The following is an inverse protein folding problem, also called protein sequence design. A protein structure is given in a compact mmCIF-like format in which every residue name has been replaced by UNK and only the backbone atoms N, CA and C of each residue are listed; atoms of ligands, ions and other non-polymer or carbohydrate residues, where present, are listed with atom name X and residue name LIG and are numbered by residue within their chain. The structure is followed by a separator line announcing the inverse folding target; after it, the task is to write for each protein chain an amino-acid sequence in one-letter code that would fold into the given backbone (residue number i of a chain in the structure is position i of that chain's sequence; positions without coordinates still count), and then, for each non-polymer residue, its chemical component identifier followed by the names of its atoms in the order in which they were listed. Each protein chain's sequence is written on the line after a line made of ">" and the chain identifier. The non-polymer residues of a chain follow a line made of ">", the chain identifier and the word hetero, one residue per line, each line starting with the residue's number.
data_IF_133913002365
#
_entry.id   IF_133913002365
#
_cell.length_a   1.000
_cell.length_b   1.000
_cell.length_c   1.000
_cell.angle_alpha   90.00
_cell.angle_beta   90.00
_cell.angle_gamma   90.00
#
_symmetry.space_group_name_H-M   'P 1'
#
loop_
_entity.id
_entity.type
_entity.pdbx_description
1 polymer ?
#
# COMPACT_ATOMS: atom_id res chain seq x y z
N UNK A 1 11.92 -26.47 -49.54
CA UNK A 1 12.12 -25.13 -49.26
C UNK A 1 11.99 -24.98 -47.95
N UNK A 2 12.91 -25.31 -46.83
CA UNK A 2 12.65 -25.55 -45.46
C UNK A 2 13.06 -24.85 -44.25
N UNK A 3 14.16 -24.36 -44.89
CA UNK A 3 15.49 -23.93 -43.69
C UNK A 3 15.28 -22.57 -43.25
N UNK A 4 14.39 -22.00 -44.08
CA UNK A 4 14.72 -20.83 -43.93
C UNK A 4 13.30 -20.65 -43.21
N UNK A 5 12.08 -20.77 -43.29
CA UNK A 5 10.91 -21.00 -42.72
C UNK A 5 10.78 -21.38 -41.42
N UNK A 6 11.20 -22.62 -40.92
CA UNK A 6 11.73 -23.20 -39.81
C UNK A 6 12.61 -22.18 -38.94
N UNK A 7 13.33 -21.65 -39.26
CA UNK A 7 13.72 -20.44 -38.30
C UNK A 7 13.22 -19.20 -38.34
N UNK A 8 12.45 -18.79 -39.01
CA UNK A 8 11.62 -17.99 -38.55
C UNK A 8 10.28 -18.71 -37.88
N UNK A 9 9.90 -19.65 -37.75
CA UNK A 9 9.12 -20.44 -36.79
C UNK A 9 9.16 -20.55 -35.85
N UNK A 10 10.63 -21.09 -35.00
CA UNK A 10 11.20 -20.78 -34.41
C UNK A 10 11.91 -19.63 -33.28
N UNK A 11 12.03 -18.20 -34.63
CA UNK A 11 12.21 -16.82 -33.87
C UNK A 11 11.06 -16.25 -33.38
N UNK A 12 9.72 -16.55 -34.27
CA UNK A 12 8.42 -16.13 -34.06
C UNK A 12 7.79 -16.76 -32.88
N UNK A 13 8.07 -18.31 -32.78
CA UNK A 13 7.51 -18.50 -31.49
C UNK A 13 8.32 -18.02 -30.21
N UNK A 14 9.54 -17.42 -30.62
CA UNK A 14 10.52 -17.41 -29.16
C UNK A 14 10.26 -15.69 -28.79
N UNK A 15 10.19 -15.00 -30.11
CA UNK A 15 9.61 -13.35 -29.81
C UNK A 15 8.29 -13.42 -29.04
N UNK A 16 6.98 -14.25 -29.11
CA UNK A 16 5.94 -14.31 -29.23
C UNK A 16 5.98 -14.93 -27.37
N UNK A 17 7.00 -15.74 -27.08
CA UNK A 17 6.87 -15.82 -25.39
C UNK A 17 7.70 -14.38 -24.62
N UNK A 18 8.72 -14.18 -25.51
CA UNK A 18 8.82 -13.19 -24.31
C UNK A 18 8.02 -11.75 -24.22
N UNK A 19 7.34 -11.38 -25.64
CA UNK A 19 5.96 -10.59 -25.76
C UNK A 19 5.13 -11.07 -24.38
N UNK A 20 4.57 -12.43 -24.52
CA UNK A 20 3.62 -13.12 -23.14
C UNK A 20 4.56 -12.65 -21.76
N UNK A 21 5.53 -12.86 -21.95
CA UNK A 21 6.58 -12.85 -20.35
C UNK A 21 6.68 -11.31 -20.10
N UNK A 22 6.75 -10.68 -20.82
CA UNK A 22 6.85 -8.98 -20.98
C UNK A 22 5.35 -8.11 -20.38
N UNK A 23 4.28 -8.49 -21.52
CA UNK A 23 2.86 -8.73 -21.10
C UNK A 23 2.23 -8.75 -19.76
N UNK A 24 3.42 -10.17 -19.24
CA UNK A 24 2.65 -11.23 -17.77
C UNK A 24 3.00 -10.08 -17.34
N UNK A 25 4.17 -9.88 -17.01
CA UNK A 25 5.67 -9.27 -16.11
C UNK A 25 4.84 -7.84 -15.86
N UNK A 26 4.73 -7.14 -16.90
CA UNK A 26 4.03 -5.58 -16.81
C UNK A 26 2.87 -5.45 -16.28
N UNK A 27 1.87 -6.64 -16.67
CA UNK A 27 0.71 -6.78 -16.54
C UNK A 27 0.70 -7.28 -14.66
N UNK A 28 1.32 -7.95 -14.28
CA UNK A 28 1.46 -8.13 -12.46
C UNK A 28 2.12 -6.97 -12.50
N UNK A 29 3.29 -6.03 -12.65
CA UNK A 29 3.93 -4.91 -12.55
C UNK A 29 2.49 -3.95 -12.28
N UNK A 30 2.15 -3.57 -13.14
CA UNK A 30 0.85 -2.41 -12.74
C UNK A 30 -0.10 -3.04 -12.03
N UNK A 31 -0.87 -4.80 -11.81
CA UNK A 31 -1.34 -4.66 -11.20
C UNK A 31 -1.33 -4.95 -10.02
N UNK A 32 0.40 -5.40 -9.35
CA UNK A 32 0.85 -5.00 -8.25
C UNK A 32 0.63 -3.63 -7.98
N UNK A 33 1.22 -2.71 -8.93
CA UNK A 33 1.74 -1.31 -8.31
C UNK A 33 0.51 -0.58 -8.33
N UNK A 34 -1.05 -1.46 -8.78
CA UNK A 34 -2.02 -0.30 -9.29
C UNK A 34 -2.94 -1.60 -8.20
N UNK A 35 -3.16 -2.66 -7.62
CA UNK A 35 -3.93 -2.82 -6.71
C UNK A 35 -2.94 -2.92 -5.09
N UNK A 36 -1.66 -1.92 -4.91
CA UNK A 36 -1.50 -1.40 -4.28
C UNK A 36 -2.85 -0.25 -3.97
N UNK A 37 -3.40 -0.18 -4.37
CA UNK A 37 -4.84 0.54 -4.36
C UNK A 37 -5.73 0.90 -3.28
N UNK A 38 -4.40 1.14 -1.87
CA UNK A 38 -4.51 1.63 -0.68
C UNK A 38 -3.14 2.90 -1.21
N UNK A 39 -3.23 3.63 -0.93
CA UNK A 39 -2.29 5.24 -1.11
C UNK A 39 -0.98 5.00 -0.21
N UNK A 40 -0.28 3.94 -0.06
CA UNK A 40 0.50 3.66 0.91
C UNK A 40 1.87 3.64 1.09
N UNK A 41 2.34 4.93 0.14
CA UNK A 41 4.11 5.19 0.36
C UNK A 41 3.78 7.14 0.67
N UNK A 42 3.13 7.80 0.09
CA UNK A 42 3.50 9.16 -0.05
C UNK A 42 1.93 9.52 0.44
N UNK A 43 0.51 9.42 0.02
CA UNK A 43 -0.55 9.65 0.10
C UNK A 43 -1.53 9.39 1.24
N UNK A 44 -1.23 8.38 2.01
CA UNK A 44 -1.26 8.14 3.17
C UNK A 44 -1.08 8.86 4.49
N UNK A 45 0.68 9.35 3.93
CA UNK A 45 1.33 10.48 4.90
C UNK A 45 0.82 12.03 5.00
N UNK A 46 0.16 12.10 3.54
CA UNK A 46 -0.65 13.16 3.07
C UNK A 46 -1.87 13.47 3.90
N UNK A 47 -2.82 12.37 4.07
CA UNK A 47 -3.91 12.10 4.30
C UNK A 47 -3.64 11.66 5.75
N UNK A 48 -2.80 11.22 6.72
CA UNK A 48 -3.37 10.76 8.00
C UNK A 48 -2.60 12.88 8.57
N UNK A 49 -1.89 13.65 8.00
CA UNK A 49 -1.65 14.86 8.24
C UNK A 49 -2.75 15.68 8.45
N UNK A 50 -3.76 15.51 7.46
CA UNK A 50 -5.34 15.64 7.95
C UNK A 50 -6.37 15.29 8.97
N UNK A 51 -6.10 14.55 9.87
CA UNK A 51 -6.52 13.84 11.45
C UNK A 51 -6.52 15.09 12.44
N UNK A 52 -5.32 15.20 12.59
CA UNK A 52 -4.99 16.31 14.10
C UNK A 52 -5.42 18.14 13.42
N UNK A 53 -6.05 18.11 11.73
CA UNK A 53 -6.28 19.51 11.62
C UNK A 53 -7.07 20.59 12.06
N UNK A 54 -7.87 19.69 13.09
CA UNK A 54 -9.24 20.34 14.11
C UNK A 54 -8.68 20.26 15.30
N UNK A 55 -7.69 19.83 15.80
CA UNK A 55 -6.62 20.21 17.01
C UNK A 55 -5.43 21.76 16.65
N UNK A 56 -5.28 21.62 18.58
CA UNK A 56 -4.97 23.10 18.37
C UNK A 56 -3.10 22.79 17.85
N UNK A 57 -2.27 24.19 17.07
CA UNK A 57 -1.04 23.68 16.48
C UNK A 57 -0.28 22.90 17.17
N UNK A 58 0.26 23.29 18.74
CA UNK A 58 0.68 22.34 19.34
C UNK A 58 0.42 21.01 19.03
N UNK A 59 -0.49 20.22 19.42
CA UNK A 59 -1.26 18.44 18.89
C UNK A 59 -1.41 18.30 17.93
N UNK A 60 -1.37 19.21 16.75
CA UNK A 60 -0.91 18.78 15.66
C UNK A 60 0.69 18.47 15.41
N UNK A 61 1.47 19.11 16.00
CA UNK A 61 3.11 18.93 16.06
C UNK A 61 3.79 17.90 16.73
N UNK A 62 2.88 17.73 17.56
CA UNK A 62 2.77 16.35 18.72
C UNK A 62 2.39 15.03 17.80
N UNK A 63 1.44 15.17 17.07
CA UNK A 63 0.75 14.47 16.40
C UNK A 63 1.89 13.70 15.22
N UNK A 64 2.22 14.76 14.61
CA UNK A 64 3.18 14.56 13.61
C UNK A 64 4.56 14.05 14.36
N UNK A 65 5.24 14.40 14.81
CA UNK A 65 6.47 13.85 15.45
C UNK A 65 6.24 12.15 16.22
N UNK A 66 4.49 11.51 16.61
CA UNK A 66 4.51 10.93 17.12
C UNK A 66 4.24 9.80 15.58
N UNK A 67 4.05 10.25 14.83
CA UNK A 67 4.21 9.75 13.21
C UNK A 67 5.47 9.14 12.86
N UNK A 68 6.16 10.29 13.03
CA UNK A 68 7.66 10.58 12.91
C UNK A 68 8.21 9.07 13.34
N UNK A 69 8.03 9.25 14.48
CA UNK A 69 8.59 8.14 15.68
C UNK A 69 8.31 6.92 15.19
N UNK A 70 7.03 6.80 15.39
CA UNK A 70 6.62 5.24 14.88
C UNK A 70 6.80 4.56 13.39
N UNK A 71 7.16 5.85 12.37
CA UNK A 71 8.08 5.55 11.31
C UNK A 71 9.42 4.70 11.40
N UNK A 72 10.11 5.69 12.17
CA UNK A 72 11.59 5.34 12.43
C UNK A 72 11.38 3.87 13.22
N UNK A 73 10.73 3.55 13.92
CA UNK A 73 10.71 2.31 14.25
C UNK A 73 10.44 1.30 13.64
N UNK A 74 8.99 1.53 12.60
CA UNK A 74 9.50 0.80 11.13
C UNK A 74 9.52 0.51 10.80
N UNK A 75 10.98 1.33 10.40
CA UNK A 75 11.69 1.50 9.06
C UNK A 75 12.04 -0.46 8.95
N UNK A 76 12.62 -1.21 9.63
CA UNK A 76 13.19 -2.29 9.29
C UNK A 76 11.85 -3.51 8.79
N UNK A 77 10.92 -3.05 9.10
CA UNK A 77 9.77 -3.37 8.29
C UNK A 77 9.42 -3.06 6.91
N UNK A 78 9.57 -1.80 6.47
CA UNK A 78 9.74 -0.86 5.42
C UNK A 78 10.99 -1.48 4.56
N UNK A 79 11.90 -1.66 5.23
CA UNK A 79 12.97 -2.08 4.19
C UNK A 79 12.54 -3.85 4.14
N UNK A 80 12.31 -4.41 4.53
CA UNK A 80 11.98 -5.79 4.78
C UNK A 80 10.75 -6.02 3.78
N UNK A 81 9.89 -4.96 3.66
CA UNK A 81 8.77 -5.07 2.21
C UNK A 81 9.42 -4.74 0.74
N UNK A 82 10.51 -3.69 0.87
CA UNK A 82 11.30 -3.56 -0.20
C UNK A 82 11.99 -4.94 -0.41
N UNK A 83 12.83 -5.12 0.39
CA UNK A 83 13.42 -6.43 0.01
C UNK A 83 13.14 -7.99 -0.54
N UNK A 84 11.59 -8.29 -0.23
CA UNK A 84 10.48 -8.82 -0.82
C UNK A 84 10.25 -8.75 -1.91
N UNK A 85 9.15 -7.66 -2.08
CA UNK A 85 9.08 -7.46 -3.85
C UNK A 85 10.42 -7.42 -4.46
N UNK A 86 11.49 -6.52 -4.04
CA UNK A 86 13.06 -7.73 -5.11
C UNK A 86 12.93 -8.76 -5.27
N UNK A 87 12.84 -9.93 -4.18
CA UNK A 87 12.52 -11.26 -3.87
C UNK A 87 11.78 -11.89 -5.11
N UNK A 88 10.35 -10.96 -5.10
CA UNK A 88 9.34 -11.84 -6.02
C UNK A 88 9.21 -11.36 -7.40
N UNK A 89 10.32 -10.21 -7.89
CA UNK A 89 10.57 -10.26 -8.83
C UNK A 89 11.77 -10.92 -9.67
N UNK A 90 12.62 -11.52 -8.54
CA UNK A 90 13.55 -11.80 -9.03
C UNK A 90 13.39 -13.79 -9.36
N UNK A 91 12.41 -14.11 -8.54
CA UNK A 91 11.89 -15.28 -8.49
C UNK A 91 10.68 -15.47 -9.88
N UNK A 92 10.31 -14.44 -10.60
CA UNK A 92 9.30 -14.30 -11.32
C UNK A 92 10.49 -14.19 -12.46
N UNK A 93 11.57 -13.53 -12.50
CA UNK A 93 12.16 -13.34 -13.44
C UNK A 93 13.21 -14.58 -13.62
N UNK A 94 13.23 -15.66 -13.01
CA UNK A 94 14.31 -16.91 -13.33
C UNK A 94 13.71 -17.63 -14.48
N UNK A 95 14.36 -18.75 -15.19
CA UNK A 95 13.76 -19.16 -16.34
C UNK A 95 12.69 -20.74 -15.90
N UNK A 96 12.93 -20.81 -15.01
CA UNK A 96 11.47 -21.82 -14.47
C UNK A 96 11.42 -21.23 -12.98
N UNK A 97 9.65 -21.27 -13.13
CA UNK A 97 9.37 -20.87 -11.61
C UNK A 97 8.58 -21.74 -10.80
N UNK A 98 10.32 -21.26 -9.56
CA UNK A 98 9.72 -21.95 -8.67
C UNK A 98 8.49 -21.61 -7.60
N UNK A 99 7.03 -22.13 -7.24
CA UNK A 99 5.96 -21.89 -6.73
C UNK A 99 6.38 -21.33 -5.90
N UNK A 100 7.20 -22.64 -5.10
CA UNK A 100 7.69 -22.64 -3.31
C UNK A 100 8.11 -20.92 -2.81
N UNK A 101 9.30 -21.02 -3.49
CA UNK A 101 10.02 -19.91 -3.35
C UNK A 101 8.72 -18.46 -3.49
N UNK A 102 8.67 -18.52 -4.90
CA UNK A 102 7.04 -16.96 -5.21
C UNK A 102 6.26 -17.18 -3.63
N UNK A 103 5.64 -17.72 -3.60
CA UNK A 103 4.82 -18.24 -2.38
C UNK A 103 5.35 -17.41 -0.72
N UNK A 104 6.53 -18.38 -0.80
CA UNK A 104 7.20 -17.42 0.53
C UNK A 104 7.75 -16.05 0.38
N UNK A 105 8.47 -15.49 -0.78
CA UNK A 105 8.55 -14.04 -0.61
C UNK A 105 7.78 -13.27 -1.09
N UNK A 106 6.17 -13.89 -1.58
CA UNK A 106 4.71 -13.25 -1.29
C UNK A 106 4.69 -12.80 0.21
N UNK A 107 4.75 -13.85 1.27
CA UNK A 107 4.12 -14.18 2.72
C UNK A 107 4.78 -13.08 3.58
N UNK A 108 6.15 -12.81 3.10
CA UNK A 108 7.51 -12.48 3.38
C UNK A 108 7.08 -10.60 3.13
N UNK A 109 6.65 -10.19 2.41
CA UNK A 109 6.17 -8.98 2.19
C UNK A 109 5.23 -8.36 2.37
N UNK A 110 4.03 -9.65 2.59
CA UNK A 110 2.71 -9.73 2.99
C UNK A 110 2.71 -8.70 4.61
N UNK A 111 3.59 -10.20 5.10
CA UNK A 111 4.13 -9.82 6.49
C UNK A 111 4.78 -8.46 7.47
N UNK A 112 5.64 -8.51 6.39
CA UNK A 112 6.30 -7.01 6.40
C UNK A 112 5.56 -5.96 6.15
N UNK A 113 4.65 -6.04 5.35
CA UNK A 113 3.77 -4.68 5.42
C UNK A 113 2.89 -4.40 6.25
N UNK A 114 2.49 -6.06 6.95
CA UNK A 114 1.13 -5.93 7.76
C UNK A 114 1.63 -5.09 9.17
N UNK A 115 3.26 -5.24 9.48
CA UNK A 115 3.62 -4.98 10.73
C UNK A 115 4.01 -3.54 10.80
N UNK A 116 4.38 -3.21 9.01
CA UNK A 116 4.52 -1.68 9.76
C UNK A 116 3.34 -0.93 9.66
N UNK A 117 2.06 -1.42 8.72
CA UNK A 117 0.88 -0.51 9.09
C UNK A 117 0.89 -0.61 10.41
N UNK A 118 0.58 -2.33 11.29
CA UNK A 118 0.44 -2.12 12.83
C UNK A 118 1.10 -1.38 13.50
N UNK A 119 2.55 -0.59 13.26
CA UNK A 119 3.16 0.07 13.81
C UNK A 119 3.04 1.86 13.95
N UNK A 120 2.20 2.00 13.11
CA UNK A 120 1.63 2.98 12.62
C UNK A 120 0.31 3.43 13.55
N UNK A 121 -0.16 2.54 13.53
CA UNK A 121 -1.61 2.35 14.14
C UNK A 121 -1.76 2.47 15.59
N UNK A 122 -0.06 1.78 15.89
CA UNK A 122 -0.25 1.45 17.39
C UNK A 122 0.41 3.14 17.65
N UNK A 123 1.47 3.61 16.89
CA UNK A 123 1.49 5.04 16.80
C UNK A 123 0.18 6.18 17.18
N UNK A 124 -0.85 5.97 16.15
CA UNK A 124 -2.26 6.67 16.53
C UNK A 124 -2.86 6.67 17.62
N UNK A 125 -2.69 5.36 18.25
CA UNK A 125 -3.46 5.09 19.45
C UNK A 125 -2.88 5.25 20.18
N UNK A 126 -1.32 5.55 20.41
CA UNK A 126 -0.58 6.14 21.64
C UNK A 126 -0.68 8.10 21.36
N UNK A 127 -0.74 8.21 20.77
CA UNK A 127 -0.99 9.77 20.43
C UNK A 127 -2.53 10.09 21.01
N UNK A 128 -3.53 9.23 20.28
CA UNK A 128 -5.35 9.14 21.42
C UNK A 128 -5.65 8.74 22.72
N UNK A 129 -4.23 8.21 22.94
CA UNK A 129 -4.25 8.04 24.64
C UNK A 129 -3.95 9.15 25.30
N UNK A 130 -3.32 10.12 24.80
CA UNK A 130 -2.68 11.61 25.17
C UNK A 130 -3.80 12.62 25.28
N UNK A 131 -4.69 12.18 24.25
CA UNK A 131 -5.85 13.33 24.10
C UNK A 131 -6.54 13.18 25.04
N UNK A 132 -7.19 14.54 25.52
CA UNK A 132 -8.52 15.18 26.44
C UNK A 132 -10.04 13.97 25.19
N UNK A 133 -11.30 13.70 26.21
CA UNK A 133 -12.34 12.80 25.63
C UNK A 133 -12.74 13.99 24.63
N UNK A 134 -12.58 15.29 24.52
CA UNK A 134 -13.18 16.60 23.63
C UNK A 134 -12.15 16.67 22.40
N UNK A 135 -11.06 16.70 22.67
CA UNK A 135 -9.93 16.44 21.62
C UNK A 135 -9.77 15.28 20.97
N UNK A 136 -10.54 14.05 21.97
CA UNK A 136 -10.40 12.43 20.84
C UNK A 136 -11.65 12.58 20.01
N UNK A 137 -12.92 13.32 19.97
CA UNK A 137 -13.93 13.70 19.08
C UNK A 137 -13.03 14.32 18.01
N UNK A 138 -12.54 15.36 18.18
CA UNK A 138 -11.63 16.23 16.51
C UNK A 138 -11.17 15.28 16.43
N UNK A 139 -10.13 14.89 17.07
CA UNK A 139 -9.19 13.65 16.05
C UNK A 139 -10.00 12.76 15.15
N UNK A 140 -11.31 11.90 16.01
CA UNK A 140 -11.66 11.02 15.13
C UNK A 140 -12.28 11.38 14.14
N UNK A 141 -12.57 12.47 14.08
CA UNK A 141 -13.37 13.48 12.94
C UNK A 141 -12.69 13.89 11.88
N UNK A 142 -11.32 14.10 11.90
CA UNK A 142 -10.38 14.16 11.47
C UNK A 142 -10.01 12.80 10.79
N UNK A 143 -9.80 11.55 11.29
CA UNK A 143 -9.20 10.10 11.05
C UNK A 143 -10.30 9.60 9.77
N UNK A 144 -12.08 10.42 9.95
CA UNK A 144 -12.83 9.78 8.86
C UNK A 144 -12.61 10.29 7.65
N UNK A 145 -12.12 11.87 7.99
CA UNK A 145 -12.02 12.53 6.37
C UNK A 145 -10.50 12.04 5.93
N UNK A 146 -9.55 10.90 6.60
CA UNK A 146 -7.97 10.93 6.19
C UNK A 146 -7.82 9.16 6.30
N UNK A 147 -6.95 8.76 5.15
CA UNK A 147 -6.46 7.62 5.07
C UNK A 147 -7.22 6.32 4.98
N UNK A 148 -7.26 5.76 5.43
CA UNK A 148 -7.68 4.17 5.69
C UNK A 148 -9.08 4.31 6.16
N UNK A 149 -9.15 5.11 7.33
CA UNK A 149 -10.32 5.30 8.07
C UNK A 149 -11.68 6.14 7.38
N UNK A 150 -11.11 6.51 5.73
CA UNK A 150 -11.82 7.33 5.49
C UNK A 150 -13.14 6.76 4.75
N UNK A 151 -14.13 7.93 5.44
CA UNK A 151 -15.47 7.46 5.06
C UNK A 151 -15.74 8.05 3.74
N UNK A 152 -16.68 6.88 2.59
CA UNK A 152 -16.81 7.58 1.23
C UNK A 152 -17.94 9.14 1.85
N UNK A 153 -17.93 10.02 1.57
CA UNK A 153 -18.54 10.90 1.80
C UNK A 153 -20.28 10.86 1.06
N UNK A 154 -20.93 11.31 2.10
CA UNK A 154 -22.27 10.38 1.86
C UNK A 154 -22.92 10.92 0.29
N UNK A 155 -23.43 10.47 -0.47
CA UNK A 155 -23.89 10.78 -1.63
C UNK A 155 -25.03 11.83 -1.75
N UNK A 156 -25.50 12.99 -2.29
CA UNK A 156 -26.71 13.59 -2.16
C UNK A 156 -28.09 12.89 -1.92
N UNK A 157 -27.64 11.55 -2.62
CA UNK A 157 -29.03 10.51 -2.69
C UNK A 157 -29.27 10.51 -0.96
N UNK A 158 -28.30 10.29 -0.09
CA UNK A 158 -27.91 9.86 0.77
C UNK A 158 -28.49 10.80 1.84
N UNK A 159 -27.82 11.88 1.76
CA UNK A 159 -28.03 13.15 2.60
C UNK A 159 -29.58 13.80 2.72
N UNK A 160 -30.22 13.76 1.62
CA UNK A 160 -31.35 13.66 1.38
C UNK A 160 -32.48 13.37 2.23
N UNK A 161 -31.96 11.97 2.76
CA UNK A 161 -32.78 10.82 2.89
C UNK A 161 -32.18 10.51 4.92
N UNK A 162 -31.35 11.46 4.96
CA UNK A 162 -30.82 11.54 6.66
C UNK A 162 -31.69 13.14 6.92
N UNK A 163 -32.09 13.97 6.32
CA UNK A 163 -32.91 15.38 6.42
C UNK A 163 -34.47 14.96 6.52
N UNK A 164 -34.87 13.44 6.25
CA UNK A 164 -36.59 13.45 6.34
C UNK A 164 -36.75 12.46 7.08
N UNK A 165 -35.85 12.30 8.38
CA UNK A 165 -35.97 11.70 9.36
C UNK A 165 -35.73 12.87 11.10
#
# INVERSE_FOLDING_TARGET
>A
MNGRSWKILVIASLVLNVFLLGGIAGGAYQWFAGHSGTAKGPAQRTALRFAAEDLSADRQRQFVEALKAARRVGRDYAQAGREGRREVLDVLSAPQLDRAALDAALQRTRAADSDLRAQVESGVADFAATLTPDERIKFVDGLKRAGQWREAPLTPAQKRKAASQ
#
